data_IF_392845418295
#
_entry.id   IF_392845418295
#
_cell.length_a   1.000
_cell.length_b   1.000
_cell.length_c   1.000
_cell.angle_alpha   90.00
_cell.angle_beta   90.00
_cell.angle_gamma   90.00
#
_symmetry.space_group_name_H-M   'P 1'
#
loop_
_entity.id
_entity.type
_entity.pdbx_description
1 polymer ?
#
# COMPACT_ATOMS: atom_id res chain seq x y z
N UNK A 1 43.00 -62.00 -60.92
CA UNK A 1 42.39 -60.82 -61.07
C UNK A 1 41.23 -60.70 -60.43
N UNK A 2 41.26 -59.72 -59.09
CA UNK A 2 39.65 -59.35 -58.33
C UNK A 2 38.47 -59.36 -59.17
N UNK A 3 37.71 -59.65 -58.70
CA UNK A 3 36.32 -59.33 -59.13
C UNK A 3 35.49 -58.09 -58.68
N UNK A 4 35.86 -57.28 -59.81
CA UNK A 4 35.22 -55.78 -59.63
C UNK A 4 33.41 -55.59 -59.47
N UNK A 5 33.16 -56.45 -59.67
CA UNK A 5 31.30 -57.02 -59.31
C UNK A 5 31.45 -56.94 -57.69
N UNK A 6 31.98 -57.51 -56.67
CA UNK A 6 32.14 -57.59 -55.56
C UNK A 6 32.41 -56.46 -54.76
N UNK A 7 33.27 -55.79 -55.31
CA UNK A 7 33.29 -54.30 -54.35
C UNK A 7 32.62 -53.64 -54.62
N UNK A 8 31.79 -53.51 -55.84
CA UNK A 8 30.88 -52.37 -56.11
C UNK A 8 29.45 -53.15 -55.13
N UNK A 9 29.25 -54.01 -54.85
CA UNK A 9 28.01 -54.70 -54.16
C UNK A 9 28.57 -53.94 -52.93
N UNK A 10 29.93 -54.57 -51.95
CA UNK A 10 29.75 -54.21 -50.66
C UNK A 10 29.99 -52.77 -50.66
N UNK A 11 30.36 -51.73 -51.35
CA UNK A 11 30.22 -50.40 -50.99
C UNK A 11 28.99 -49.79 -51.22
N UNK A 12 27.98 -50.20 -51.86
CA UNK A 12 26.87 -50.02 -51.57
C UNK A 12 25.84 -50.67 -50.86
N UNK A 13 26.21 -51.73 -49.98
CA UNK A 13 25.81 -51.85 -48.96
C UNK A 13 25.96 -51.56 -47.62
N UNK A 14 27.32 -51.02 -47.89
CA UNK A 14 27.57 -50.04 -46.53
C UNK A 14 27.53 -48.22 -46.69
N UNK A 15 27.37 -47.87 -47.94
CA UNK A 15 26.96 -46.22 -47.48
C UNK A 15 24.89 -46.71 -47.50
N UNK A 16 24.67 -47.87 -47.96
CA UNK A 16 22.99 -47.87 -47.57
C UNK A 16 22.74 -48.52 -46.14
N UNK A 17 23.97 -49.06 -44.81
CA UNK A 17 23.77 -49.02 -43.84
C UNK A 17 24.18 -47.77 -43.52
N UNK A 18 24.95 -47.31 -43.39
CA UNK A 18 25.15 -45.95 -42.86
C UNK A 18 24.22 -44.83 -43.02
N UNK A 19 23.47 -45.06 -44.26
CA UNK A 19 22.38 -43.77 -44.43
C UNK A 19 21.16 -44.19 -43.73
N UNK A 20 20.83 -45.50 -43.28
CA UNK A 20 19.74 -46.17 -42.72
C UNK A 20 20.43 -45.53 -40.84
N UNK A 21 21.45 -45.82 -40.45
CA UNK A 21 21.92 -45.38 -38.83
C UNK A 21 21.68 -43.56 -38.72
N UNK A 22 21.79 -42.77 -40.48
CA UNK A 22 21.85 -41.42 -40.18
C UNK A 22 20.32 -41.55 -39.97
N UNK A 23 19.42 -41.57 -40.85
CA UNK A 23 17.96 -41.97 -40.57
C UNK A 23 17.29 -42.13 -39.52
N UNK A 24 17.90 -43.00 -38.74
CA UNK A 24 17.67 -43.51 -37.56
C UNK A 24 18.06 -42.39 -35.72
N UNK A 25 19.00 -42.23 -36.27
CA UNK A 25 19.67 -40.85 -35.48
C UNK A 25 19.01 -39.97 -35.51
N UNK A 26 18.52 -39.19 -36.71
CA UNK A 26 17.78 -38.21 -36.53
C UNK A 26 15.92 -38.89 -36.31
N UNK A 27 15.55 -39.23 -36.68
CA UNK A 27 14.40 -39.71 -35.87
C UNK A 27 14.27 -40.04 -34.50
N UNK A 28 15.46 -40.72 -33.78
CA UNK A 28 15.51 -40.75 -32.06
C UNK A 28 15.90 -38.99 -31.66
N UNK A 29 16.55 -38.58 -32.36
CA UNK A 29 16.42 -36.92 -32.24
C UNK A 29 15.20 -36.42 -32.38
N UNK A 30 14.49 -36.45 -33.33
CA UNK A 30 13.04 -35.60 -33.61
C UNK A 30 12.25 -36.23 -32.10
N UNK A 31 12.08 -37.57 -31.85
CA UNK A 31 11.17 -38.14 -31.16
C UNK A 31 11.50 -37.19 -29.61
N UNK A 32 12.92 -37.12 -29.35
CA UNK A 32 13.51 -36.70 -28.24
C UNK A 32 12.62 -35.11 -27.85
N UNK A 33 13.35 -34.26 -28.85
CA UNK A 33 12.69 -32.70 -29.36
C UNK A 33 11.16 -32.72 -29.09
N UNK A 34 10.55 -34.08 -29.84
CA UNK A 34 8.79 -33.79 -29.63
C UNK A 34 8.30 -34.00 -28.31
N UNK A 35 9.27 -35.23 -27.63
CA UNK A 35 9.14 -34.94 -26.17
C UNK A 35 9.61 -33.88 -24.93
N UNK A 36 10.27 -33.39 -25.28
CA UNK A 36 10.81 -32.37 -24.67
C UNK A 36 10.10 -31.44 -24.68
N UNK A 37 9.39 -30.74 -26.23
CA UNK A 37 8.38 -29.95 -25.96
C UNK A 37 7.19 -30.10 -25.74
N UNK A 38 6.85 -31.73 -25.46
CA UNK A 38 5.41 -31.89 -24.99
C UNK A 38 5.61 -31.68 -23.44
N UNK A 39 6.98 -31.98 -22.56
CA UNK A 39 6.41 -31.74 -21.37
C UNK A 39 7.02 -29.99 -20.95
N UNK A 40 7.45 -29.58 -21.82
CA UNK A 40 7.66 -27.83 -21.67
C UNK A 40 5.89 -27.22 -21.80
N UNK A 41 5.01 -27.60 -22.77
CA UNK A 41 3.96 -27.50 -23.13
C UNK A 41 3.03 -27.62 -21.62
N UNK A 42 3.28 -28.50 -20.96
CA UNK A 42 2.47 -29.14 -19.84
C UNK A 42 3.15 -28.39 -18.59
N UNK A 43 4.17 -28.07 -18.39
CA UNK A 43 5.10 -27.45 -17.54
C UNK A 43 4.21 -25.94 -17.67
N UNK A 44 4.14 -25.40 -18.95
CA UNK A 44 3.44 -23.79 -18.78
C UNK A 44 2.23 -24.25 -18.88
N UNK A 45 1.58 -25.45 -19.18
CA UNK A 45 0.39 -25.04 -18.83
C UNK A 45 0.33 -25.09 -17.07
N UNK A 46 0.65 -25.59 -16.56
CA UNK A 46 0.46 -25.65 -15.09
C UNK A 46 0.97 -24.56 -14.22
N UNK A 47 2.42 -23.83 -15.00
CA UNK A 47 2.66 -22.25 -14.18
C UNK A 47 1.68 -21.20 -14.94
N UNK A 48 0.89 -21.45 -15.50
CA UNK A 48 -0.33 -20.79 -16.27
C UNK A 48 -1.14 -20.70 -15.43
N UNK A 49 -1.66 -21.86 -14.98
CA UNK A 49 -2.83 -22.14 -13.56
C UNK A 49 -2.49 -22.02 -12.50
N UNK A 50 -1.37 -22.09 -12.41
CA UNK A 50 -0.92 -21.66 -10.69
C UNK A 50 -0.89 -20.16 -10.73
N UNK A 51 -0.33 -19.15 -11.82
CA UNK A 51 -0.40 -18.20 -11.82
C UNK A 51 -1.80 -17.24 -11.40
N UNK A 52 -3.03 -18.04 -12.46
CA UNK A 52 -4.15 -17.36 -12.98
C UNK A 52 -5.13 -17.79 -11.00
N UNK A 53 -4.74 -18.89 -10.66
CA UNK A 53 -5.05 -19.30 -9.02
C UNK A 53 -4.02 -17.74 -7.77
N UNK A 54 -3.31 -17.99 -8.40
CA UNK A 54 -2.26 -16.87 -7.18
C UNK A 54 -3.17 -15.50 -7.61
N UNK A 55 -3.07 -14.77 -9.03
CA UNK A 55 -4.06 -13.84 -9.11
C UNK A 55 -5.33 -14.00 -8.65
N UNK A 56 -6.29 -14.70 -8.94
CA UNK A 56 -7.80 -14.80 -7.91
C UNK A 56 -7.23 -14.47 -6.68
N UNK A 57 -6.34 -15.13 -5.79
CA UNK A 57 -6.10 -15.06 -4.22
C UNK A 57 -5.70 -13.69 -4.26
N UNK A 58 -5.03 -13.12 -4.43
CA UNK A 58 -4.19 -12.35 -4.44
C UNK A 58 -5.36 -10.77 -4.56
N UNK A 59 -5.97 -10.79 -5.79
CA UNK A 59 -7.25 -10.33 -5.86
C UNK A 59 -8.22 -10.06 -4.43
N UNK A 60 -8.37 -11.39 -4.07
CA UNK A 60 -9.46 -11.60 -3.16
C UNK A 60 -8.53 -10.35 -1.86
N UNK A 61 -7.70 -11.27 -1.35
CA UNK A 61 -6.61 -10.62 -0.24
C UNK A 61 -6.89 -9.37 -0.31
N UNK A 62 -6.40 -8.56 -1.52
CA UNK A 62 -7.05 -7.15 -1.49
C UNK A 62 -8.15 -6.88 -1.61
N UNK A 63 -8.89 -6.96 -1.94
CA UNK A 63 -10.36 -6.93 -1.51
C UNK A 63 -10.70 -7.03 -0.17
N UNK A 64 -10.46 -7.83 0.80
CA UNK A 64 -10.12 -8.32 1.70
C UNK A 64 -9.98 -6.98 3.14
N UNK A 65 -8.28 -6.60 2.71
CA UNK A 65 -7.55 -5.39 2.60
C UNK A 65 -8.08 -4.21 3.20
N UNK A 66 -8.34 -4.00 1.87
CA UNK A 66 -9.43 -2.58 1.58
C UNK A 66 -10.40 -2.60 2.68
N UNK A 67 -11.55 -3.17 2.45
CA UNK A 67 -12.58 -3.65 2.97
C UNK A 67 -12.58 -3.01 4.51
N UNK A 68 -11.52 -3.84 5.62
CA UNK A 68 -11.15 -3.97 6.54
C UNK A 68 -9.74 -2.98 7.11
N UNK A 69 -9.56 -2.45 5.92
CA UNK A 69 -8.62 -1.35 6.31
C UNK A 69 -8.87 -0.45 7.45
N UNK A 70 -10.00 0.13 7.21
CA UNK A 70 -10.54 1.10 8.65
C UNK A 70 -11.12 0.44 10.10
N UNK A 71 -11.11 -0.68 9.76
CA UNK A 71 -11.09 -1.44 11.03
C UNK A 71 -10.66 -1.11 12.45
N UNK A 72 -9.24 -1.30 12.43
CA UNK A 72 -8.97 -0.74 13.32
C UNK A 72 -8.99 0.76 14.28
N UNK A 73 -8.94 1.60 12.98
CA UNK A 73 -9.36 3.51 13.27
C UNK A 73 -10.27 3.16 13.85
N UNK A 74 -11.64 2.25 13.10
CA UNK A 74 -12.93 2.71 13.95
C UNK A 74 -12.64 2.15 15.53
N UNK A 75 -12.03 1.14 15.57
CA UNK A 75 -11.75 0.66 16.99
C UNK A 75 -11.21 1.53 17.77
N UNK A 76 -10.44 2.17 17.57
CA UNK A 76 -10.00 3.04 17.97
C UNK A 76 -10.67 4.44 18.39
N UNK A 77 -11.52 4.75 17.63
CA UNK A 77 -12.57 5.75 17.84
C UNK A 77 -14.09 5.63 18.90
N UNK A 78 -13.62 4.06 19.04
CA UNK A 78 -15.17 3.89 20.21
C UNK A 78 -14.78 4.36 21.61
N UNK A 79 -13.81 4.48 22.40
CA UNK A 79 -13.53 4.77 23.47
C UNK A 79 -13.46 6.50 23.79
N UNK A 80 -12.92 7.12 22.19
CA UNK A 80 -13.54 8.73 22.16
C UNK A 80 -15.16 9.00 22.33
N UNK A 81 -16.14 8.00 21.70
CA UNK A 81 -17.36 8.43 21.85
C UNK A 81 -17.93 8.25 23.62
N UNK A 82 -17.44 6.75 23.55
CA UNK A 82 -17.53 6.52 25.11
C UNK A 82 -17.51 7.75 26.58
N UNK A 83 -16.08 8.67 26.07
CA UNK A 83 -15.91 9.70 26.90
C UNK A 83 -16.58 10.58 26.89
N UNK A 84 -17.20 11.09 25.37
CA UNK A 84 -18.16 12.04 25.33
C UNK A 84 -19.38 11.82 25.58
N UNK A 85 -19.72 10.52 25.51
CA UNK A 85 -21.03 9.88 26.52
C UNK A 85 -21.36 10.09 27.89
N UNK A 86 -19.78 10.11 28.20
CA UNK A 86 -19.45 10.12 29.85
C UNK A 86 -19.73 11.60 30.01
N UNK A 87 -19.51 12.24 29.95
CA UNK A 87 -19.63 13.87 29.41
C UNK A 87 -20.89 14.66 29.82
N UNK A 88 -21.51 13.75 28.74
CA UNK A 88 -22.93 14.44 28.40
C UNK A 88 -23.81 13.96 30.16
N UNK A 89 -23.33 12.79 30.33
CA UNK A 89 -24.25 12.26 31.65
C UNK A 89 -23.91 13.16 32.46
N UNK A 90 -22.49 13.51 32.73
CA UNK A 90 -22.13 14.56 33.90
C UNK A 90 -22.48 15.84 33.65
N UNK A 91 -23.03 16.55 32.79
CA UNK A 91 -23.97 17.67 32.71
C UNK A 91 -25.32 17.09 33.24
N UNK A 92 -25.86 16.30 33.11
CA UNK A 92 -27.55 15.52 33.47
C UNK A 92 -27.44 15.84 35.06
N UNK A 93 -26.10 15.92 35.25
CA UNK A 93 -26.47 15.71 37.44
C UNK A 93 -26.51 17.20 38.07
N UNK A 94 -27.34 17.11 39.04
CA UNK A 94 -27.81 18.21 40.18
C UNK A 94 -26.94 18.39 40.60
N UNK A 95 -25.69 19.68 39.98
CA UNK A 95 -24.43 20.36 40.67
C UNK A 95 -24.76 21.72 40.54
N UNK A 96 -23.37 22.34 41.25
CA UNK A 96 -23.63 23.62 40.83
C UNK A 96 -23.28 24.05 39.74
N UNK A 97 -23.94 24.77 38.77
CA UNK A 97 -23.20 25.55 37.47
C UNK A 97 -21.82 25.52 37.50
N UNK A 98 -20.96 26.43 38.77
CA UNK A 98 -19.69 26.61 38.31
C UNK A 98 -18.88 25.12 38.56
N UNK A 99 -19.02 24.44 39.24
CA UNK A 99 -18.21 22.71 39.45
C UNK A 99 -19.07 22.53 38.02
N UNK A 100 -19.70 22.44 37.52
CA UNK A 100 -20.08 21.47 36.36
C UNK A 100 -19.67 22.10 35.13
N UNK A 101 -19.18 23.57 34.86
CA UNK A 101 -18.64 24.09 33.78
C UNK A 101 -17.44 23.54 33.98
N UNK A 102 -16.84 23.33 34.87
CA UNK A 102 -14.97 22.98 35.42
C UNK A 102 -14.89 21.53 34.92
N UNK A 103 -16.09 20.67 35.60
CA UNK A 103 -15.42 19.11 35.34
C UNK A 103 -15.93 19.18 33.93
N UNK A 104 -16.68 19.68 33.03
CA UNK A 104 -17.43 19.68 31.80
C UNK A 104 -15.98 19.79 30.59
N UNK A 105 -15.56 21.04 31.38
CA UNK A 105 -14.29 21.68 30.67
C UNK A 105 -13.09 20.57 30.32
N UNK A 106 -12.97 19.98 32.16
CA UNK A 106 -11.77 19.06 32.12
C UNK A 106 -11.89 17.77 30.89
N UNK A 107 -13.29 16.82 31.33
CA UNK A 107 -13.46 16.14 30.42
C UNK A 107 -13.18 16.24 28.93
N UNK A 108 -13.61 17.18 28.47
CA UNK A 108 -13.75 17.93 26.93
C UNK A 108 -12.33 17.65 26.67
N UNK A 109 -11.57 18.07 27.65
CA UNK A 109 -9.83 18.16 27.53
C UNK A 109 -9.44 17.22 27.39
N UNK A 110 -9.66 16.05 28.31
CA UNK A 110 -9.47 14.61 28.11
C UNK A 110 -9.87 14.01 27.70
N UNK A 111 -10.94 13.97 26.43
CA UNK A 111 -11.56 13.64 25.20
C UNK A 111 -11.02 14.19 24.27
N UNK A 112 -10.30 15.44 23.95
CA UNK A 112 -9.84 15.99 23.06
C UNK A 112 -8.55 15.23 22.90
N UNK A 113 -7.48 14.95 24.15
CA UNK A 113 -6.05 14.27 24.18
C UNK A 113 -6.47 13.05 23.70
N UNK A 114 -7.28 12.12 24.27
CA UNK A 114 -7.51 10.67 23.50
C UNK A 114 -7.71 10.69 22.33
N UNK A 115 -8.69 11.31 21.34
CA UNK A 115 -8.73 11.62 20.15
C UNK A 115 -7.21 12.26 19.66
N UNK A 116 -7.12 13.00 19.82
CA UNK A 116 -5.31 13.46 19.04
C UNK A 116 -4.11 12.43 19.48
N UNK A 117 -4.52 11.54 20.55
CA UNK A 117 -3.37 10.45 20.64
C UNK A 117 -3.66 9.07 19.41
N UNK A 118 -5.19 8.78 19.38
CA UNK A 118 -5.69 8.00 18.74
C UNK A 118 -5.31 8.40 17.07
N UNK A 119 -5.67 9.65 16.76
CA UNK A 119 -4.99 10.27 15.44
C UNK A 119 -3.50 9.76 14.99
N UNK A 120 -2.71 10.03 16.11
CA UNK A 120 -1.39 10.37 16.17
C UNK A 120 -0.92 8.82 15.98
N UNK A 121 -1.77 7.62 16.22
CA UNK A 121 -1.27 6.20 16.45
C UNK A 121 -1.51 5.61 15.15
N UNK A 122 -2.40 6.19 14.35
CA UNK A 122 -2.79 6.04 12.96
C UNK A 122 -2.15 7.02 11.81
N UNK A 123 -1.32 7.34 12.18
CA UNK A 123 -0.36 7.90 11.51
C UNK A 123 -0.84 9.69 10.96
N UNK A 124 -2.06 10.02 11.65
CA UNK A 124 -2.31 11.55 11.64
C UNK A 124 -1.46 12.55 12.69
N UNK A 125 -1.42 13.48 11.77
CA UNK A 125 -0.36 14.26 13.07
C UNK A 125 -1.11 16.22 12.19
N UNK A 126 -0.91 17.08 13.62
CA UNK A 126 -1.66 18.10 13.65
C UNK A 126 -0.28 19.05 12.47
N UNK A 127 -0.34 19.86 12.05
CA UNK A 127 0.74 20.21 11.71
C UNK A 127 1.14 21.69 12.49
N UNK A 128 2.31 21.83 12.94
CA UNK A 128 2.82 22.46 14.02
C UNK A 128 2.50 24.09 13.43
N UNK A 129 1.97 25.02 14.17
CA UNK A 129 2.45 26.39 14.13
C UNK A 129 3.80 27.11 14.43
N UNK A 130 4.75 26.15 14.87
CA UNK A 130 6.37 26.62 15.39
C UNK A 130 7.17 26.82 13.96
N UNK A 131 6.27 26.06 13.02
CA UNK A 131 7.10 25.65 12.26
C UNK A 131 6.78 26.34 11.14
N UNK A 132 8.24 27.30 10.21
CA UNK A 132 8.04 28.08 9.25
C UNK A 132 7.17 27.93 8.04
N UNK A 133 6.63 29.13 7.73
CA UNK A 133 5.05 28.76 6.50
C UNK A 133 5.90 28.29 5.48
N UNK A 134 4.97 27.43 5.14
CA UNK A 134 5.13 26.35 4.06
C UNK A 134 3.71 26.24 3.25
N UNK A 135 3.77 26.63 1.68
CA UNK A 135 2.87 26.37 0.97
C UNK A 135 1.77 25.55 0.99
N UNK A 136 2.79 23.99 1.05
CA UNK A 136 2.26 22.88 0.96
C UNK A 136 1.12 22.56 1.92
N UNK A 137 1.29 23.22 3.06
CA UNK A 137 0.76 22.76 4.86
C UNK A 137 0.47 23.74 5.35
N UNK A 138 0.03 25.00 4.51
CA UNK A 138 -0.06 26.05 4.78
C UNK A 138 -0.89 27.23 4.07
N UNK A 139 -2.42 27.30 4.61
CA UNK A 139 -3.26 28.36 3.43
C UNK A 139 -3.09 30.15 4.47
N UNK A 140 -2.05 30.98 3.62
CA UNK A 140 -2.24 32.11 4.22
C UNK A 140 -3.58 33.01 3.48
N UNK A 141 -4.28 33.12 4.53
CA UNK A 141 -5.81 33.61 4.26
C UNK A 141 -5.63 35.42 4.95
N UNK A 142 -4.95 35.91 5.93
CA UNK A 142 -4.68 37.33 5.85
C UNK A 142 -2.94 37.22 6.06
N UNK A 143 -2.50 38.30 5.89
CA UNK A 143 -1.59 39.30 6.61
C UNK A 143 -1.58 40.16 7.07
N UNK A 144 -0.75 40.64 8.37
CA UNK A 144 -1.26 41.50 9.33
C UNK A 144 0.62 42.22 9.38
N UNK A 145 0.77 43.24 9.55
CA UNK A 145 1.72 44.36 10.20
C UNK A 145 1.79 43.52 11.78
N UNK A 146 2.82 43.10 12.21
CA UNK A 146 3.54 42.29 13.66
C UNK A 146 5.49 42.97 13.96
N UNK A 147 5.29 44.03 14.84
CA UNK A 147 6.50 44.70 15.25
C UNK A 147 7.60 43.66 15.84
N UNK A 148 7.07 42.24 16.07
CA UNK A 148 7.76 41.12 17.23
C UNK A 148 7.81 39.94 16.24
N UNK A 149 7.47 40.13 14.90
CA UNK A 149 7.13 38.65 14.25
C UNK A 149 8.02 39.05 13.00
N UNK A 150 9.02 38.47 12.65
CA UNK A 150 9.69 38.54 10.96
C UNK A 150 8.20 38.45 9.90
N UNK A 151 9.04 39.02 8.70
CA UNK A 151 7.98 39.01 7.58
C UNK A 151 7.81 37.54 7.05
N UNK A 152 6.65 36.86 6.63
CA UNK A 152 6.53 35.38 6.45
C UNK A 152 6.51 34.63 7.53
N UNK A 153 6.47 34.59 8.87
CA UNK A 153 6.10 34.07 9.89
C UNK A 153 4.73 33.88 9.91
N UNK A 154 4.28 32.92 10.83
CA UNK A 154 2.87 32.69 11.15
C UNK A 154 2.68 33.09 12.22
N UNK A 155 1.98 34.16 12.45
CA UNK A 155 1.07 34.86 13.57
C UNK A 155 0.43 34.62 14.18
N UNK A 156 -1.02 33.68 13.38
CA UNK A 156 -1.76 33.48 14.30
C UNK A 156 -2.21 32.22 13.42
N UNK A 157 -2.64 30.78 14.43
CA UNK A 157 -3.45 30.05 13.16
C UNK A 157 -5.14 29.87 13.51
N UNK A 158 -5.92 30.28 12.49
CA UNK A 158 -7.56 30.34 12.82
C UNK A 158 -7.97 29.23 12.52
N UNK A 159 -7.37 27.71 11.80
CA UNK A 159 -7.73 26.40 11.66
C UNK A 159 -6.72 25.72 11.61
N UNK A 160 -6.90 24.64 12.27
CA UNK A 160 -5.18 23.58 12.41
C UNK A 160 -5.34 22.68 11.25
N UNK A 161 -4.56 22.80 10.51
CA UNK A 161 -3.67 22.05 9.63
C UNK A 161 -4.05 20.09 9.85
N UNK A 162 -3.96 19.22 8.93
CA UNK A 162 -3.46 17.94 9.80
C UNK A 162 -3.13 16.96 8.55
N UNK A 163 -2.09 15.86 8.98
CA UNK A 163 -1.13 15.20 7.62
C UNK A 163 -1.39 13.85 8.40
N UNK A 164 -1.62 13.44 6.93
CA UNK A 164 -1.89 12.35 7.15
C UNK A 164 -0.19 10.96 6.47
N UNK A 165 0.65 10.83 7.66
CA UNK A 165 2.20 10.71 7.25
C UNK A 165 3.16 11.68 6.47
N UNK A 166 2.86 11.88 5.42
CA UNK A 166 3.82 12.88 4.25
C UNK A 166 2.64 13.76 3.48
N UNK A 167 1.86 13.65 3.82
CA UNK A 167 0.39 13.87 2.76
C UNK A 167 -0.98 14.82 3.17
N UNK A 168 -1.02 16.05 3.13
CA UNK A 168 -1.44 16.78 3.87
C UNK A 168 -3.33 16.33 3.82
N UNK A 169 -4.18 16.39 4.63
CA UNK A 169 -5.16 16.08 4.47
C UNK A 169 -5.99 17.26 4.53
N UNK A 170 -5.26 18.47 5.27
CA UNK A 170 -5.99 19.49 5.49
C UNK A 170 -5.09 20.71 5.46
N UNK A 171 -4.92 21.75 5.07
CA UNK A 171 -4.02 22.80 5.43
C UNK A 171 -4.37 23.73 6.55
N UNK A 172 -3.38 24.31 7.33
CA UNK A 172 -3.95 25.25 8.43
C UNK A 172 -4.07 26.32 7.63
N UNK A 173 -5.24 26.77 8.13
CA UNK A 173 -5.11 28.11 7.55
C UNK A 173 -4.83 29.00 8.68
N UNK A 174 -3.78 30.10 8.06
CA UNK A 174 -2.89 30.76 9.38
C UNK A 174 -2.82 32.09 8.53
N UNK A 175 -2.62 33.45 9.92
CA UNK A 175 -2.17 34.31 9.65
C UNK A 175 -0.61 34.44 9.56
N UNK A 176 -0.44 35.67 8.39
CA UNK A 176 1.23 36.00 8.26
C UNK A 176 1.47 37.17 8.43
N UNK A 177 3.04 37.18 8.84
CA UNK A 177 3.57 38.37 9.26
C UNK A 177 3.62 39.45 7.96
N UNK A 178 3.42 40.54 7.52
CA UNK A 178 4.08 41.44 6.33
C UNK A 178 5.40 41.59 6.38
#
# INVERSE_FOLDING_TARGET
MPNKNEEEINNNEIDSAEANAEAQAVENEFDLLQNELTELKDKYARVHADFDNIKKRLEREKYTAVEYANEKFAKDMIPVIDSLEMALKSADTEAKPEELIEKLKEGIELTLKQFTSALEKHGVTMVSHEEPFDPNIHNAVQSVDHDEIESGQIVQTFQRGYKYKNRPLREAMVVVAN
#
